data_IF_646873064443
#
_entry.id   IF_646873064443
#
_cell.length_a   1.000
_cell.length_b   1.000
_cell.length_c   1.000
_cell.angle_alpha   90.00
_cell.angle_beta   90.00
_cell.angle_gamma   90.00
#
_symmetry.space_group_name_H-M   'P 1'
#
loop_
_entity.id
_entity.type
_entity.pdbx_description
1 polymer ?
#
# COMPACT_ATOMS: atom_id res chain seq x y z
N UNK A 1 27.77 19.46 7.67
CA UNK A 1 28.43 18.06 7.58
C UNK A 1 29.27 18.24 8.39
N UNK A 2 30.08 18.77 9.02
CA UNK A 2 30.94 18.06 10.20
C UNK A 2 31.18 16.95 11.12
N UNK A 3 29.79 17.20 11.37
CA UNK A 3 29.33 16.53 12.40
C UNK A 3 29.42 14.43 11.80
N UNK A 4 28.99 14.64 11.15
CA UNK A 4 29.26 12.85 10.20
C UNK A 4 30.57 12.83 10.00
N UNK A 5 31.33 13.40 9.39
CA UNK A 5 32.65 13.14 8.92
C UNK A 5 33.30 12.81 10.06
N UNK A 6 33.15 13.32 11.47
CA UNK A 6 33.89 13.11 12.84
C UNK A 6 33.65 11.54 13.35
N UNK A 7 31.97 11.50 13.37
CA UNK A 7 31.48 9.91 13.45
C UNK A 7 31.90 8.77 12.99
N UNK A 8 32.24 9.18 11.35
CA UNK A 8 32.63 8.03 10.63
C UNK A 8 33.86 7.95 11.25
N UNK A 9 34.63 8.77 11.27
CA UNK A 9 36.21 8.65 11.19
C UNK A 9 36.12 7.83 12.46
N UNK A 10 35.67 8.23 13.44
CA UNK A 10 36.01 7.41 14.94
C UNK A 10 35.43 6.20 14.53
N UNK A 11 34.57 5.89 13.93
CA UNK A 11 33.94 4.50 13.74
C UNK A 11 35.09 3.74 12.61
N UNK A 12 35.64 4.23 11.76
CA UNK A 12 36.70 3.67 10.96
C UNK A 12 38.09 3.74 11.72
N UNK A 13 38.03 4.23 12.99
CA UNK A 13 39.74 4.25 13.77
C UNK A 13 39.16 2.85 14.98
N UNK A 14 37.75 2.72 15.02
CA UNK A 14 37.89 1.78 15.63
C UNK A 14 36.96 -0.10 15.39
N UNK A 15 37.05 0.47 13.78
CA UNK A 15 36.70 -0.85 13.06
C UNK A 15 37.43 -1.32 12.14
N UNK A 16 37.46 -2.16 11.48
CA UNK A 16 38.35 -3.18 10.30
C UNK A 16 37.44 -2.38 8.98
N UNK A 17 36.36 -2.16 8.59
CA UNK A 17 35.91 -1.53 7.72
C UNK A 17 36.01 0.10 7.86
N UNK A 18 36.95 0.89 6.21
CA UNK A 18 36.65 1.89 5.82
C UNK A 18 34.93 2.40 5.53
N UNK A 19 34.19 2.95 5.86
CA UNK A 19 32.93 4.06 5.73
C UNK A 19 33.23 4.89 5.60
N UNK A 20 33.19 5.22 4.21
CA UNK A 20 33.19 7.16 3.24
C UNK A 20 32.09 7.36 3.35
N UNK A 21 32.15 8.51 3.90
CA UNK A 21 30.79 9.64 3.97
C UNK A 21 30.16 9.88 2.55
N UNK A 22 30.97 10.08 1.58
CA UNK A 22 30.49 10.15 -0.08
C UNK A 22 29.12 10.00 -0.24
N UNK A 23 29.42 8.12 0.67
CA UNK A 23 28.01 7.34 0.15
C UNK A 23 26.67 7.43 1.33
N UNK A 24 26.95 8.32 1.98
CA UNK A 24 25.45 8.52 3.30
C UNK A 24 24.45 9.33 1.76
N UNK A 25 23.45 8.88 2.08
CA UNK A 25 22.17 9.66 1.33
C UNK A 25 21.39 9.82 2.87
N UNK A 26 21.35 11.59 2.63
CA UNK A 26 20.27 12.16 4.27
C UNK A 26 19.30 12.15 3.50
N UNK A 27 18.26 11.63 4.33
CA UNK A 27 16.93 12.03 3.87
C UNK A 27 16.38 13.03 5.23
N UNK A 28 16.08 14.27 5.02
CA UNK A 28 15.62 15.17 6.04
C UNK A 28 13.47 14.87 6.11
N UNK A 29 13.19 14.29 6.95
CA UNK A 29 11.62 14.42 6.97
C UNK A 29 11.30 15.83 8.16
N UNK A 30 10.23 16.78 7.40
CA UNK A 30 9.91 17.36 8.09
C UNK A 30 9.05 16.70 8.92
N UNK A 31 8.95 17.50 10.56
CA UNK A 31 8.09 17.55 11.81
C UNK A 31 6.71 18.62 11.49
N UNK A 32 6.10 17.77 10.19
CA UNK A 32 4.86 18.28 10.25
C UNK A 32 3.79 17.69 10.84
N UNK A 33 2.60 18.02 12.39
CA UNK A 33 1.89 17.11 12.69
C UNK A 33 0.95 16.02 11.65
N UNK A 34 1.77 14.97 11.51
CA UNK A 34 1.36 14.15 11.18
C UNK A 34 0.09 13.83 11.36
N UNK A 35 -1.04 14.43 11.20
CA UNK A 35 -2.54 14.15 11.69
C UNK A 35 -2.78 12.88 10.40
N UNK A 36 -3.12 12.25 11.04
CA UNK A 36 -4.59 10.83 10.22
C UNK A 36 -4.80 11.45 9.67
N UNK A 37 -5.91 12.47 9.77
CA UNK A 37 -7.09 13.19 9.24
C UNK A 37 -6.54 13.68 8.31
N UNK A 38 -4.80 14.73 8.20
CA UNK A 38 -4.54 15.35 7.04
C UNK A 38 -3.65 14.11 5.86
N UNK A 39 -3.52 12.92 6.57
CA UNK A 39 -2.89 11.99 5.23
C UNK A 39 -4.27 11.48 4.45
N UNK A 40 -5.11 11.14 5.19
CA UNK A 40 -6.43 10.91 4.52
C UNK A 40 -6.66 12.13 3.39
N UNK A 41 -7.19 13.14 4.12
CA UNK A 41 -7.69 14.26 2.68
C UNK A 41 -6.70 14.39 1.89
N UNK A 42 -5.31 14.73 2.08
CA UNK A 42 -4.21 14.21 0.86
C UNK A 42 -4.78 13.09 0.40
N UNK A 43 -5.14 11.92 0.65
CA UNK A 43 -5.08 10.89 0.02
C UNK A 43 -6.48 11.08 -0.76
N UNK A 44 -7.22 11.58 -0.06
CA UNK A 44 -8.48 11.84 -1.20
C UNK A 44 -8.67 13.13 -2.22
N UNK A 45 -7.82 14.51 -1.86
CA UNK A 45 -7.82 14.92 -2.87
C UNK A 45 -7.16 14.73 -4.12
N UNK A 46 -5.98 13.77 -3.81
CA UNK A 46 -5.18 13.15 -4.88
C UNK A 46 -5.92 11.54 -5.73
N UNK A 47 -7.07 11.66 -5.28
CA UNK A 47 -8.08 10.60 -6.12
C UNK A 47 -8.15 11.37 -7.58
N UNK A 48 -7.50 10.34 -8.72
CA UNK A 48 -7.94 10.77 -10.15
C UNK A 48 -6.71 11.24 -10.96
N UNK A 49 -5.65 11.90 -10.01
CA UNK A 49 -4.56 12.77 -10.23
C UNK A 49 -3.28 11.78 -10.59
N UNK A 50 -3.07 10.68 -9.49
CA UNK A 50 -2.02 10.19 -9.46
C UNK A 50 -2.11 8.38 -9.16
N UNK A 51 -1.68 7.36 -9.78
CA UNK A 51 -1.40 6.25 -9.62
C UNK A 51 -1.90 5.58 -7.83
N UNK A 52 -2.39 4.47 -7.89
CA UNK A 52 -3.22 4.24 -6.96
C UNK A 52 -1.66 3.53 -5.88
N UNK A 53 -0.49 3.26 -6.39
CA UNK A 53 0.66 3.00 -5.34
C UNK A 53 1.09 4.52 -4.88
N UNK A 54 0.96 5.28 -5.48
CA UNK A 54 1.42 6.38 -5.22
C UNK A 54 0.56 7.24 -4.14
N UNK A 55 -0.40 6.88 -4.27
CA UNK A 55 -1.44 7.42 -3.39
C UNK A 55 -1.50 7.03 -1.64
N UNK A 56 -1.25 5.52 -2.08
CA UNK A 56 -1.10 4.63 -0.91
C UNK A 56 0.60 5.00 0.07
N UNK A 57 1.10 5.63 -0.78
CA UNK A 57 2.35 6.03 -0.19
C UNK A 57 2.46 6.90 0.48
N UNK A 58 1.52 8.05 0.35
CA UNK A 58 0.99 8.86 1.76
C UNK A 58 0.73 8.54 2.96
N UNK A 59 -0.22 7.06 3.04
CA UNK A 59 -0.09 6.66 4.47
C UNK A 59 0.70 6.16 5.13
N UNK A 60 1.49 6.78 6.05
CA UNK A 60 2.43 7.01 6.88
C UNK A 60 1.97 5.17 7.87
N UNK A 61 1.18 4.71 7.92
CA UNK A 61 0.51 3.48 7.90
C UNK A 61 0.28 2.19 7.40
N UNK A 62 0.85 2.00 6.41
CA UNK A 62 0.66 1.32 5.37
C UNK A 62 2.41 1.02 5.17
N UNK A 63 2.92 -0.01 5.38
CA UNK A 63 4.12 -0.31 5.33
C UNK A 63 4.68 -0.54 3.83
N UNK A 64 4.01 -1.37 3.01
CA UNK A 64 4.28 -1.93 1.44
C UNK A 64 3.07 -1.17 0.91
N UNK A 65 3.09 -0.19 0.17
CA UNK A 65 2.28 0.02 -1.31
C UNK A 65 1.52 -0.83 -2.09
N UNK A 66 2.90 -1.97 -2.57
CA UNK A 66 2.74 -2.96 -3.66
C UNK A 66 1.84 -3.89 -2.85
N UNK A 67 1.95 -4.17 -1.53
CA UNK A 67 1.53 -5.44 -1.10
C UNK A 67 -0.19 -5.30 -0.78
N UNK A 68 -0.41 -3.58 -0.37
CA UNK A 68 -1.86 -3.48 -0.43
C UNK A 68 -2.43 -3.34 -1.62
N UNK A 69 -1.84 -2.95 -3.03
CA UNK A 69 -2.72 -2.85 -3.78
C UNK A 69 -2.71 -3.97 -4.23
N UNK A 70 -1.92 -5.23 -4.61
CA UNK A 70 -1.77 -6.62 -4.87
C UNK A 70 -3.22 -7.27 -3.97
N UNK A 71 -3.60 -6.95 -2.85
CA UNK A 71 -4.73 -7.29 -2.07
C UNK A 71 -6.05 -6.75 -2.12
N UNK A 72 -5.88 -5.40 -2.70
CA UNK A 72 -7.02 -4.93 -3.11
C UNK A 72 -7.86 -5.52 -4.47
N UNK A 73 -6.68 -6.09 -5.09
CA UNK A 73 -7.25 -7.15 -6.58
C UNK A 73 -7.60 -8.00 -5.95
N UNK A 74 -7.02 -8.91 -5.21
CA UNK A 74 -7.56 -10.16 -4.78
C UNK A 74 -8.92 -10.10 -3.84
N UNK A 75 -9.12 -9.35 -3.05
CA UNK A 75 -10.44 -8.42 -2.97
C UNK A 75 -11.53 -8.21 -3.81
N UNK A 76 -11.07 -7.61 -5.10
CA UNK A 76 -11.65 -7.63 -5.70
C UNK A 76 -11.82 -8.38 -6.91
N UNK A 77 -11.29 -9.38 -7.43
CA UNK A 77 -11.28 -10.37 -7.68
C UNK A 77 -12.35 -12.10 -6.88
N UNK A 78 -12.02 -11.93 -5.86
CA UNK A 78 -13.22 -12.73 -5.03
C UNK A 78 -14.37 -11.69 -4.27
N UNK A 79 -14.70 -10.54 -4.83
CA UNK A 79 -16.13 -9.76 -5.14
C UNK A 79 -16.51 -10.42 -6.08
N UNK A 80 -15.86 -10.97 -7.12
CA UNK A 80 -16.43 -10.55 -8.90
C UNK A 80 -17.03 -12.55 -8.57
N UNK A 81 -16.23 -12.98 -8.17
CA UNK A 81 -16.61 -14.29 -8.53
C UNK A 81 -17.61 -14.69 -7.23
N UNK A 82 -17.80 -14.02 -6.37
CA UNK A 82 -19.11 -14.55 -5.33
C UNK A 82 -19.89 -13.80 -6.16
N UNK A 83 -20.36 -12.58 -6.95
CA UNK A 83 -21.02 -11.98 -7.54
C UNK A 83 -21.86 -12.65 -8.27
N UNK A 84 -20.68 -13.17 -9.13
CA UNK A 84 -21.02 -14.44 -10.51
C UNK A 84 -21.48 -15.70 -9.98
N UNK A 85 -21.05 -16.08 -8.92
CA UNK A 85 -21.90 -17.24 -8.32
C UNK A 85 -23.61 -17.13 -7.36
N UNK A 86 -23.55 -15.84 -7.14
CA UNK A 86 -24.68 -15.63 -6.61
C UNK A 86 -25.74 -15.23 -8.29
N UNK A 87 -25.34 -14.67 -8.89
CA UNK A 87 -25.61 -14.29 -10.47
C UNK A 87 -26.28 -15.89 -11.10
N UNK A 88 -25.39 -16.70 -11.00
CA UNK A 88 -25.48 -18.30 -11.35
C UNK A 88 -26.17 -18.97 -11.00
N UNK A 89 -26.26 -19.25 -9.25
CA UNK A 89 -27.29 -19.91 -8.60
C UNK A 89 -28.18 -19.58 -8.39
N UNK A 90 -28.92 -18.20 -8.55
CA UNK A 90 -30.27 -17.57 -8.89
C UNK A 90 -30.97 -18.39 -10.15
N UNK A 91 -30.39 -17.98 -10.99
CA UNK A 91 -30.63 -18.73 -12.37
C UNK A 91 -30.81 -19.96 -12.63
N UNK A 92 -29.98 -20.75 -11.61
CA UNK A 92 -30.07 -22.51 -12.18
C UNK A 92 -31.10 -22.82 -10.94
N UNK A 93 -31.37 -22.34 -9.69
CA UNK A 93 -32.03 -22.20 -8.33
C UNK A 93 -33.97 -22.05 -8.91
N UNK A 94 -34.43 -21.03 -9.90
CA UNK A 94 -35.68 -20.53 -10.23
C UNK A 94 -36.13 -22.07 -11.73
N UNK A 95 -34.66 -22.07 -12.66
CA UNK A 95 -35.16 -22.92 -13.70
C UNK A 95 -35.66 -24.58 -12.93
N UNK A 96 -35.05 -25.03 -11.73
CA UNK A 96 -35.14 -26.13 -11.12
C UNK A 96 -36.73 -26.34 -10.35
N UNK A 97 -37.23 -25.13 -10.13
CA UNK A 97 -38.23 -24.76 -9.26
C UNK A 97 -39.96 -24.37 -10.17
N UNK A 98 -39.23 -23.82 -11.51
CA UNK A 98 -40.49 -23.53 -12.75
C UNK A 98 -40.37 -25.19 -13.64
N UNK A 99 -39.82 -26.02 -13.23
CA UNK A 99 -40.12 -27.47 -14.01
C UNK A 99 -40.60 -28.32 -13.10
N UNK A 100 -40.63 -28.07 -11.64
CA UNK A 100 -41.22 -28.66 -10.83
C UNK A 100 -42.64 -28.53 -10.50
N UNK A 101 -43.29 -27.15 -11.17
CA UNK A 101 -44.24 -26.66 -11.17
C UNK A 101 -45.56 -27.43 -12.22
N UNK A 102 -44.71 -27.52 -13.20
CA UNK A 102 -45.65 -27.78 -14.65
C UNK A 102 -45.64 -29.38 -14.74
N UNK A 103 -45.18 -30.43 -13.36
CA UNK A 103 -44.99 -31.47 -13.79
C UNK A 103 -46.42 -32.35 -12.94
#
# INVERSE_FOLDING_TARGET
MKRYKLLLNNVNLTGLKQHNYADLTITFTPNLPKSMMESINAFNALSGGVSESTRLSLLDFIDNPKEELEKMHEEEAQREKQADKRGYGEAFENQMNVDDSNG
#
